data_IF_970799872746
#
_entry.id   IF_970799872746
#
_cell.length_a   1.000
_cell.length_b   1.000
_cell.length_c   1.000
_cell.angle_alpha   90.00
_cell.angle_beta   90.00
_cell.angle_gamma   90.00
#
_symmetry.space_group_name_H-M   'P 1'
#
loop_
_entity.id
_entity.type
_entity.pdbx_description
1 polymer ?
#
# COMPACT_ATOMS: atom_id res chain seq x y z
N UNK A 1 21.06 26.94 -3.90
CA UNK A 1 20.31 25.55 -3.58
C UNK A 1 19.55 24.99 -4.73
N UNK A 2 20.12 24.04 -5.59
CA UNK A 2 19.91 22.78 -6.23
C UNK A 2 19.61 21.83 -5.58
N UNK A 3 17.56 21.55 -6.02
CA UNK A 3 17.43 20.29 -5.53
C UNK A 3 17.49 19.71 -6.77
N UNK A 4 18.39 18.29 -6.19
CA UNK A 4 18.74 17.12 -6.74
C UNK A 4 17.70 16.32 -6.82
N UNK A 5 16.76 16.06 -7.99
CA UNK A 5 15.98 14.75 -8.26
C UNK A 5 16.81 13.56 -8.29
N UNK A 6 16.29 12.51 -7.44
CA UNK A 6 16.93 10.96 -7.34
C UNK A 6 15.65 10.39 -8.42
N UNK A 7 16.21 10.17 -9.55
CA UNK A 7 15.51 9.27 -10.69
C UNK A 7 16.28 7.91 -10.87
N UNK A 8 15.30 6.79 -10.69
CA UNK A 8 15.96 5.58 -11.22
C UNK A 8 14.98 5.47 -12.52
N UNK A 9 15.28 6.30 -13.35
CA UNK A 9 14.58 6.64 -15.05
C UNK A 9 15.24 6.09 -15.86
N UNK A 10 14.53 4.85 -16.53
CA UNK A 10 15.34 4.96 -17.82
C UNK A 10 14.23 5.18 -19.07
N UNK A 11 15.22 6.60 -19.66
CA UNK A 11 14.89 7.75 -20.24
C UNK A 11 14.62 7.05 -21.90
N UNK A 12 13.70 6.96 -22.37
CA UNK A 12 13.68 7.01 -24.02
C UNK A 12 13.32 8.54 -24.47
N UNK A 13 13.86 9.26 -24.85
CA UNK A 13 14.07 10.43 -25.49
C UNK A 13 14.26 10.29 -26.64
N UNK A 14 12.66 10.69 -27.50
CA UNK A 14 12.94 11.05 -29.14
C UNK A 14 12.80 13.06 -28.83
N UNK A 15 13.92 13.59 -29.56
CA UNK A 15 14.67 14.57 -29.43
C UNK A 15 13.55 15.60 -30.58
N UNK A 16 12.71 15.91 -30.20
CA UNK A 16 11.96 17.01 -31.07
C UNK A 16 11.31 18.29 -29.89
N UNK A 17 12.30 19.26 -30.47
CA UNK A 17 12.22 20.71 -30.23
C UNK A 17 10.80 21.28 -30.17
N UNK A 18 10.61 21.05 -29.05
CA UNK A 18 9.14 21.95 -28.48
C UNK A 18 8.10 20.73 -27.22
N UNK A 19 8.35 21.63 -25.74
CA UNK A 19 7.48 20.86 -24.21
C UNK A 19 8.69 19.22 -24.64
N UNK A 20 9.44 19.27 -23.51
CA UNK A 20 10.17 18.28 -22.86
C UNK A 20 8.90 17.77 -22.16
N UNK A 21 7.68 17.02 -22.34
CA UNK A 21 6.88 15.92 -21.94
C UNK A 21 7.55 14.78 -21.73
N UNK A 22 8.21 14.12 -20.80
CA UNK A 22 8.83 13.39 -20.62
C UNK A 22 7.60 12.95 -20.07
N UNK A 23 6.78 12.10 -20.58
CA UNK A 23 5.73 11.25 -19.74
C UNK A 23 6.56 10.45 -18.57
N UNK A 24 7.25 10.25 -17.89
CA UNK A 24 7.55 9.30 -17.30
C UNK A 24 6.55 8.09 -16.63
N UNK A 25 6.79 7.22 -17.48
CA UNK A 25 5.57 5.96 -16.82
C UNK A 25 6.19 5.24 -15.38
N UNK A 26 5.11 5.70 -14.38
CA UNK A 26 5.84 5.37 -13.21
C UNK A 26 5.80 3.48 -13.41
N UNK A 27 7.07 2.89 -12.71
CA UNK A 27 7.76 1.70 -12.94
C UNK A 27 7.45 1.20 -11.34
N UNK A 28 7.60 0.31 -11.03
CA UNK A 28 7.26 -0.57 -9.75
C UNK A 28 9.25 -0.19 -9.30
N UNK A 29 8.87 0.76 -7.85
CA UNK A 29 10.21 1.07 -7.58
C UNK A 29 11.03 0.30 -6.83
N UNK A 30 12.68 -0.14 -6.98
CA UNK A 30 13.04 -0.89 -6.30
C UNK A 30 12.76 -1.13 -4.71
N UNK A 31 12.70 -1.96 -3.82
CA UNK A 31 12.40 -2.13 -2.11
C UNK A 31 13.54 -1.35 -1.79
N UNK A 32 14.92 -1.37 -2.09
CA UNK A 32 15.62 -0.70 -1.67
C UNK A 32 16.31 0.46 -1.62
N UNK A 33 15.24 1.26 -2.59
CA UNK A 33 15.10 2.77 -2.71
C UNK A 33 13.91 3.24 -2.30
N UNK A 34 12.83 2.99 -1.55
CA UNK A 34 11.97 3.10 -0.75
C UNK A 34 11.87 2.79 0.28
N UNK A 35 12.60 1.11 1.18
CA UNK A 35 12.78 1.07 2.53
C UNK A 35 13.10 1.76 3.51
N UNK A 36 12.40 2.24 4.58
CA UNK A 36 13.21 3.17 5.31
C UNK A 36 14.13 2.33 6.70
N UNK A 37 14.66 2.84 7.21
CA UNK A 37 15.53 1.91 8.39
C UNK A 37 14.31 1.20 9.42
N UNK A 38 13.37 1.27 9.80
CA UNK A 38 12.35 0.91 10.48
C UNK A 38 11.83 -0.13 9.77
N UNK A 39 11.96 -0.98 8.84
CA UNK A 39 11.74 -2.15 8.03
C UNK A 39 13.34 -3.09 7.72
N UNK A 40 14.51 -2.29 8.67
CA UNK A 40 15.93 -3.32 8.36
C UNK A 40 15.55 -4.71 8.94
N UNK A 41 16.68 -5.46 8.70
CA UNK A 41 16.06 -6.96 9.08
C UNK A 41 16.28 -7.28 10.65
N UNK A 42 17.26 -6.17 11.43
CA UNK A 42 17.58 -6.06 13.03
C UNK A 42 16.15 -5.08 13.61
N UNK A 43 15.42 -4.93 12.62
CA UNK A 43 14.06 -3.79 13.64
C UNK A 43 12.82 -4.54 13.17
N UNK A 44 12.82 -5.25 12.05
CA UNK A 44 11.56 -5.94 11.20
C UNK A 44 11.29 -6.93 11.58
N UNK A 45 10.29 -7.43 12.31
CA UNK A 45 9.50 -8.26 12.43
C UNK A 45 7.91 -9.25 11.98
N UNK A 46 7.98 -9.76 10.83
CA UNK A 46 6.93 -9.93 9.94
C UNK A 46 5.99 -10.27 10.59
N UNK A 47 6.71 -11.14 11.85
CA UNK A 47 5.33 -11.77 12.85
C UNK A 47 4.69 -10.39 13.52
N UNK A 48 4.63 -9.31 13.31
CA UNK A 48 4.13 -8.43 14.07
C UNK A 48 3.62 -7.72 13.44
N UNK A 49 3.17 -7.99 11.92
CA UNK A 49 2.43 -7.80 10.88
C UNK A 49 0.92 -8.53 11.28
N UNK A 50 1.01 -9.57 12.02
CA UNK A 50 -0.56 -9.68 12.22
C UNK A 50 -1.29 -9.39 12.64
N UNK A 51 -2.81 -9.55 12.45
CA UNK A 51 -3.87 -8.81 13.44
C UNK A 51 -4.59 -7.78 12.59
N UNK A 52 -5.44 -7.52 13.07
CA UNK A 52 -6.21 -6.61 12.64
C UNK A 52 -5.71 -5.17 12.01
N UNK A 53 -5.35 -4.32 10.87
CA UNK A 53 -5.16 -3.21 10.68
C UNK A 53 -6.45 -2.15 9.94
N UNK A 54 -6.29 -1.56 10.30
CA UNK A 54 -7.09 -0.21 9.61
C UNK A 54 -6.60 0.65 8.35
N UNK A 55 -7.25 0.82 6.90
CA UNK A 55 -6.70 1.15 6.13
C UNK A 55 -6.92 2.78 6.33
N UNK A 56 -6.04 3.50 6.63
CA UNK A 56 -6.25 4.97 7.18
C UNK A 56 -5.90 5.93 5.76
N UNK A 57 -5.28 5.39 4.68
CA UNK A 57 -4.58 6.27 3.68
C UNK A 57 -4.47 4.94 1.94
N UNK A 58 -5.37 5.35 1.26
CA UNK A 58 -5.05 4.51 0.36
C UNK A 58 -5.54 4.90 -1.35
N UNK A 59 -4.39 4.23 -2.15
CA UNK A 59 -4.54 5.00 -3.46
C UNK A 59 -5.23 3.72 -4.39
N UNK A 60 -5.58 2.38 -3.68
CA UNK A 60 -6.13 0.93 -3.91
C UNK A 60 -6.91 1.07 -5.34
N UNK A 61 -6.68 1.15 -6.08
CA UNK A 61 -7.48 1.27 -7.52
C UNK A 61 -8.65 0.25 -7.55
N UNK A 62 -8.26 -0.70 -6.83
CA UNK A 62 -9.17 -2.14 -7.39
C UNK A 62 -10.52 -1.52 -6.51
N UNK A 63 -10.62 -1.22 -5.24
CA UNK A 63 -11.74 -0.36 -4.47
C UNK A 63 -12.23 0.61 -4.91
N UNK A 64 -13.91 0.80 -4.94
CA UNK A 64 -14.64 1.44 -5.66
C UNK A 64 -14.48 2.76 -4.56
N UNK A 65 -14.06 4.37 -4.79
CA UNK A 65 -14.31 5.63 -4.34
C UNK A 65 -15.40 5.41 -3.64
N UNK A 66 -16.40 5.03 -3.53
CA UNK A 66 -17.80 4.86 -2.84
C UNK A 66 -17.59 4.07 -1.57
N UNK A 67 -16.46 3.06 -1.55
CA UNK A 67 -16.42 1.86 -0.88
C UNK A 67 -15.60 2.74 0.38
N UNK A 68 -15.99 2.69 1.73
CA UNK A 68 -14.56 3.32 2.55
C UNK A 68 -14.40 2.34 3.83
N UNK A 69 -13.51 2.63 5.32
CA UNK A 69 -13.85 2.25 6.46
C UNK A 69 -12.92 0.59 6.20
N UNK A 70 -11.92 0.67 5.33
CA UNK A 70 -11.25 -0.97 4.74
C UNK A 70 -10.16 -1.59 5.68
N UNK A 71 -11.19 -2.56 6.30
CA UNK A 71 -9.67 -3.13 7.73
C UNK A 71 -9.38 -4.76 6.80
N UNK A 72 -7.99 -5.14 7.35
CA UNK A 72 -7.44 -6.32 6.50
C UNK A 72 -7.08 -7.21 8.23
N UNK A 73 -7.36 -8.40 8.62
CA UNK A 73 -7.49 -9.42 9.55
C UNK A 73 -6.39 -10.12 8.59
N UNK A 74 -4.94 -10.14 9.12
CA UNK A 74 -3.61 -10.41 8.58
C UNK A 74 -3.63 -11.72 9.49
N UNK A 75 -2.88 -12.68 8.23
CA UNK A 75 -2.56 -14.07 9.42
C UNK A 75 -1.07 -14.15 8.81
N UNK A 76 -0.02 -14.54 9.71
CA UNK A 76 1.62 -14.74 8.87
C UNK A 76 1.72 -16.05 9.05
N UNK A 77 1.86 -16.76 8.09
CA UNK A 77 2.12 -18.20 8.52
C UNK A 77 3.84 -18.63 8.35
N UNK A 78 4.54 -17.99 9.40
CA UNK A 78 6.02 -17.73 8.76
C UNK A 78 7.14 -18.89 8.66
N UNK A 79 6.64 -19.69 9.36
CA UNK A 79 7.38 -21.00 9.37
C UNK A 79 6.74 -22.01 8.04
N UNK A 80 6.04 -21.35 6.94
CA UNK A 80 5.49 -22.02 5.72
C UNK A 80 5.67 -20.84 4.60
N UNK A 81 6.24 -19.53 5.11
CA UNK A 81 6.91 -18.30 4.22
C UNK A 81 5.98 -17.95 3.21
N UNK A 82 4.17 -17.82 4.16
CA UNK A 82 3.43 -17.17 3.34
C UNK A 82 2.08 -16.26 4.31
N UNK A 83 1.44 -15.33 3.72
CA UNK A 83 0.57 -14.67 4.58
C UNK A 83 -0.40 -14.53 3.82
N UNK A 84 -1.80 -14.48 4.70
CA UNK A 84 -2.70 -13.84 3.88
C UNK A 84 -3.63 -12.64 5.05
N UNK A 85 -5.20 -12.60 4.09
CA UNK A 85 -5.56 -11.75 4.80
C UNK A 85 -7.22 -11.32 3.93
N UNK A 86 -7.85 -11.08 4.64
CA UNK A 86 -9.31 -10.67 3.86
C UNK A 86 -9.53 -9.44 4.65
N UNK A 87 -9.79 -8.35 3.13
CA UNK A 87 -9.91 -7.11 3.46
C UNK A 87 -11.00 -6.95 3.15
N UNK A 88 -11.98 -6.07 4.36
CA UNK A 88 -13.21 -5.95 4.41
C UNK A 88 -13.14 -4.49 4.06
N UNK A 89 -14.73 -3.82 3.06
CA UNK A 89 -14.86 -2.50 2.69
C UNK A 89 -15.97 -2.33 3.63
N UNK A 90 -16.45 -1.15 4.08
CA UNK A 90 -18.19 -0.68 3.38
C UNK A 90 -18.62 0.24 2.68
N UNK A 91 -19.60 -0.30 2.40
CA UNK A 91 -19.47 0.67 0.91
C UNK A 91 -20.97 1.42 0.92
N UNK A 92 -21.17 2.72 0.66
CA UNK A 92 -22.06 3.51 0.85
C UNK A 92 -23.76 2.88 0.09
N UNK A 93 -24.69 2.63 1.28
CA UNK A 93 -26.03 1.92 0.66
C UNK A 93 -26.30 0.45 -0.25
N UNK A 94 -24.54 -0.03 0.27
CA UNK A 94 -24.20 -1.51 -0.91
C UNK A 94 -23.97 -2.21 0.54
N UNK A 95 -23.83 -3.64 0.18
CA UNK A 95 -22.98 -4.49 0.68
C UNK A 95 -21.74 -4.51 0.86
N UNK A 96 -21.87 -4.51 2.09
CA UNK A 96 -20.01 -4.80 2.43
C UNK A 96 -19.53 -5.60 1.51
N UNK A 97 -18.05 -5.31 1.04
CA UNK A 97 -17.75 -6.30 0.15
C UNK A 97 -16.05 -7.01 0.84
N UNK A 98 -15.83 -8.16 0.83
CA UNK A 98 -14.90 -8.70 1.35
C UNK A 98 -13.92 -9.68 0.47
N UNK A 99 -12.74 -9.26 0.46
CA UNK A 99 -11.63 -9.81 -0.59
C UNK A 99 -10.47 -10.55 0.10
N UNK A 100 -10.41 -11.81 -0.20
CA UNK A 100 -8.98 -12.82 0.45
C UNK A 100 -7.70 -12.32 -0.86
N UNK A 101 -6.97 -11.79 0.21
CA UNK A 101 -5.81 -12.17 -0.48
C UNK A 101 -4.95 -12.54 0.01
N UNK A 102 -3.75 -13.34 -0.73
CA UNK A 102 -2.55 -14.38 -0.62
C UNK A 102 -1.56 -13.76 -1.10
N UNK A 103 -0.25 -14.26 -0.10
CA UNK A 103 1.48 -13.27 -0.36
C UNK A 103 1.91 -14.44 -0.12
N UNK A 104 3.14 -14.42 -0.46
CA UNK A 104 4.64 -14.90 -0.17
C UNK A 104 5.31 -13.76 0.50
N UNK A 105 6.01 -14.53 1.83
CA UNK A 105 6.90 -13.63 2.47
C UNK A 105 8.59 -13.57 1.22
N UNK A 106 9.34 -12.40 2.31
CA UNK A 106 10.36 -12.43 1.62
C UNK A 106 11.42 -13.45 1.58
N UNK A 107 11.55 -13.98 0.77
CA UNK A 107 13.12 -15.48 0.64
C UNK A 107 14.33 -14.67 1.77
N UNK A 108 14.51 -13.38 1.31
CA UNK A 108 15.94 -12.43 1.89
C UNK A 108 15.58 -11.89 2.56
N UNK A 109 16.79 -12.11 3.54
CA UNK A 109 16.84 -12.17 5.13
C UNK A 109 17.01 -10.42 5.07
N UNK A 110 17.41 -10.19 3.95
CA UNK A 110 18.13 -8.86 3.75
C UNK A 110 16.98 -7.71 3.53
N UNK A 111 16.04 -8.07 3.29
CA UNK A 111 14.86 -7.32 2.64
C UNK A 111 13.36 -8.38 3.22
N UNK A 112 13.25 -8.16 4.08
CA UNK A 112 12.14 -8.84 4.99
C UNK A 112 10.76 -7.91 4.75
N UNK A 113 10.35 -6.90 4.20
CA UNK A 113 9.24 -6.23 3.89
C UNK A 113 9.24 -6.47 2.63
N UNK A 114 10.14 -7.13 1.81
CA UNK A 114 10.15 -7.23 0.58
C UNK A 114 8.84 -8.50 0.25
N UNK A 115 7.80 -8.35 0.40
CA UNK A 115 6.63 -9.30 -0.02
C UNK A 115 6.06 -9.54 -0.95
N UNK A 116 5.56 -10.57 -2.09
CA UNK A 116 4.77 -10.44 -3.24
C UNK A 116 3.06 -11.23 -2.76
N UNK A 117 2.53 -10.21 -3.15
CA UNK A 117 1.08 -10.93 -3.32
C UNK A 117 0.13 -11.36 -4.22
N UNK A 118 -0.86 -11.68 -4.72
CA UNK A 118 -2.15 -11.29 -5.73
C UNK A 118 -3.42 -11.14 -5.46
N UNK A 119 -3.95 -10.79 -6.27
CA UNK A 119 -5.28 -10.69 -5.22
C UNK A 119 -6.15 -11.42 -5.52
N UNK A 120 -7.02 -12.15 -4.79
CA UNK A 120 -7.85 -13.36 -4.82
C UNK A 120 -9.15 -12.83 -5.76
N UNK A 121 -9.54 -12.27 -6.92
CA UNK A 121 -9.99 -11.76 -7.42
C UNK A 121 -10.38 -12.66 -8.40
N UNK A 122 -11.38 -13.36 -8.84
CA UNK A 122 -11.73 -14.39 -10.24
C UNK A 122 -10.54 -15.68 -9.98
N UNK A 123 -10.09 -16.21 -8.70
CA UNK A 123 -9.84 -17.64 -9.18
C UNK A 123 -9.15 -17.99 -10.30
N UNK A 124 -7.87 -17.07 -11.39
CA UNK A 124 -7.48 -17.17 -11.92
C UNK A 124 -5.83 -16.42 -11.33
N UNK A 125 -5.02 -17.66 -11.31
CA UNK A 125 -4.23 -17.05 -10.98
C UNK A 125 -3.21 -16.11 -12.43
N UNK A 126 -2.93 -15.19 -11.88
CA UNK A 126 -2.03 -14.80 -12.64
C UNK A 126 -0.40 -15.25 -12.00
N UNK A 127 0.14 -16.16 -13.10
CA UNK A 127 1.34 -17.02 -12.95
C UNK A 127 2.43 -16.21 -11.81
N UNK A 128 2.35 -15.22 -11.78
CA UNK A 128 3.27 -14.29 -10.97
C UNK A 128 2.56 -13.50 -9.80
N UNK A 129 2.93 -13.60 -8.26
CA UNK A 129 2.58 -12.89 -7.33
C UNK A 129 3.68 -11.18 -7.96
N UNK A 130 2.20 -10.49 -6.95
CA UNK A 130 2.92 -8.72 -7.64
C UNK A 130 3.67 -8.40 -6.50
N UNK A 131 4.65 -7.48 -6.52
CA UNK A 131 5.28 -7.08 -5.34
C UNK A 131 4.35 -6.19 -4.67
N UNK A 132 4.56 -6.53 -3.62
CA UNK A 132 3.58 -5.29 -1.97
C UNK A 132 4.84 -5.75 -1.21
N UNK A 133 5.16 -4.40 -0.76
CA UNK A 133 6.24 -3.78 -0.05
C UNK A 133 5.62 -3.38 1.46
N UNK A 134 6.13 -3.50 2.54
CA UNK A 134 6.07 -3.23 3.72
C UNK A 134 7.39 -2.31 3.56
N UNK A 135 7.21 -0.60 3.51
CA UNK A 135 8.58 -0.14 3.35
C UNK A 135 8.90 1.09 4.54
N UNK A 136 7.71 0.77 5.14
CA UNK A 136 7.73 1.89 6.89
C UNK A 136 7.16 1.16 7.67
N UNK A 137 7.46 1.12 9.30
CA UNK A 137 6.89 0.89 10.01
C UNK A 137 7.17 1.60 11.58
N UNK A 138 6.03 1.99 11.92
CA UNK A 138 6.18 2.67 13.74
C UNK A 138 5.98 1.36 14.54
N UNK A 139 6.54 1.61 15.38
CA UNK A 139 6.43 0.73 16.82
C UNK A 139 6.14 1.75 18.07
N UNK A 140 5.42 1.15 18.95
CA UNK A 140 5.13 1.39 20.24
C UNK A 140 6.59 1.28 21.30
N UNK A 141 5.86 2.05 22.87
CA UNK A 141 7.11 1.72 23.90
C UNK A 141 7.41 -0.03 24.32
N UNK A 142 6.11 -0.79 23.31
CA UNK A 142 6.50 -1.96 24.40
C UNK A 142 7.07 -2.91 22.73
N UNK A 143 7.89 -2.22 21.67
CA UNK A 143 8.13 -2.38 20.22
C UNK A 143 7.24 -3.15 19.53
N UNK A 144 5.74 -3.01 19.79
CA UNK A 144 4.54 -3.54 19.12
C UNK A 144 4.10 -2.72 17.69
N UNK A 145 4.25 -3.53 16.11
CA UNK A 145 4.19 -2.78 15.21
C UNK A 145 2.79 -2.13 15.27
N UNK A 146 2.40 -0.73 15.21
CA UNK A 146 0.81 0.03 15.50
C UNK A 146 0.81 0.55 14.36
N UNK A 147 1.76 1.18 13.06
CA UNK A 147 1.99 1.88 11.87
C UNK A 147 2.30 1.07 10.76
N UNK A 148 2.02 0.77 9.65
CA UNK A 148 2.82 0.30 8.76
C UNK A 148 2.49 1.20 7.13
N UNK A 149 3.44 1.39 6.32
CA UNK A 149 3.18 1.70 5.45
C UNK A 149 3.28 0.90 3.91
N UNK A 150 2.28 0.22 3.32
CA UNK A 150 2.84 -0.86 2.13
C UNK A 150 2.79 0.36 0.72
N UNK A 151 3.59 -0.60 -0.15
CA UNK A 151 3.21 -0.08 -1.53
C UNK A 151 3.51 -1.52 -2.63
N UNK A 152 1.85 -1.90 -3.38
CA UNK A 152 2.12 -2.75 -4.09
C UNK A 152 2.07 -2.66 -5.48
N UNK A 153 2.37 -2.66 -6.38
CA UNK A 153 2.29 -2.58 -8.26
C UNK A 153 1.65 -4.28 -8.75
N UNK A 154 0.68 -3.41 -9.03
CA UNK A 154 -0.11 -4.19 -9.99
C UNK A 154 -0.80 -4.53 -10.69
N UNK A 155 0.63 -4.14 -11.50
CA UNK A 155 0.61 -4.13 -12.88
C UNK A 155 -0.78 -3.61 -13.83
N UNK A 156 -1.11 -4.24 -14.83
CA UNK A 156 -1.89 -4.03 -15.51
C UNK A 156 -3.46 -4.24 -15.36
N UNK A 157 -4.00 -3.49 -14.51
CA UNK A 157 -5.49 -4.37 -13.77
C UNK A 157 -6.85 -4.22 -15.23
N UNK A 158 -7.35 -5.15 -15.58
CA UNK A 158 -8.45 -4.65 -16.77
C UNK A 158 -9.67 -5.24 -16.07
N UNK A 159 -10.89 -4.87 -15.87
CA UNK A 159 -11.23 -3.50 -17.07
C UNK A 159 -10.41 -2.05 -15.96
N UNK A 160 -10.07 -1.92 -14.88
CA UNK A 160 -9.62 -0.41 -13.86
C UNK A 160 -9.23 0.58 -14.74
N UNK A 161 -9.81 1.48 -15.13
CA UNK A 161 -9.61 2.77 -16.00
C UNK A 161 -8.12 3.61 -15.53
N UNK A 162 -7.49 4.46 -16.59
CA UNK A 162 -7.32 4.20 -17.72
C UNK A 162 -6.61 2.59 -17.94
N UNK A 163 -7.25 2.00 -18.88
CA UNK A 163 -6.81 0.97 -19.72
C UNK A 163 -5.55 0.71 -20.03
N UNK A 164 -4.98 0.06 -19.67
CA UNK A 164 -3.60 -0.65 -20.06
C UNK A 164 -2.43 0.23 -19.58
N UNK A 165 -2.62 1.06 -18.32
CA UNK A 165 -1.79 1.69 -17.51
C UNK A 165 -1.03 0.56 -16.18
N UNK A 166 -0.01 0.71 -15.79
CA UNK A 166 0.35 -0.32 -14.51
C UNK A 166 -0.68 0.77 -13.26
N UNK A 167 -0.65 0.02 -12.52
CA UNK A 167 -1.37 0.50 -11.38
C UNK A 167 -0.81 0.31 -10.04
N UNK A 168 -0.53 0.99 -8.54
CA UNK A 168 -0.30 1.12 -7.80
C UNK A 168 -0.98 1.14 -6.80
N UNK A 169 -0.63 0.45 -5.69
CA UNK A 169 -1.68 0.58 -4.50
C UNK A 169 -0.82 1.18 -3.33
N UNK A 170 -0.55 2.44 -2.55
CA UNK A 170 0.16 2.94 -1.82
C UNK A 170 -1.10 3.09 -0.41
N UNK A 171 -0.59 2.39 1.06
CA UNK A 171 -1.59 2.29 1.39
C UNK A 171 -0.94 2.80 3.31
N UNK A 172 -1.79 3.05 4.10
CA UNK A 172 -1.32 3.38 5.09
C UNK A 172 -1.89 2.67 6.21
N UNK A 173 -2.06 1.57 6.65
CA UNK A 173 -2.19 0.55 7.79
C UNK A 173 -1.79 0.91 9.16
N UNK A 174 -3.20 1.31 10.00
CA UNK A 174 -3.10 1.40 11.76
C UNK A 174 -4.00 0.72 12.28
N UNK A 175 -2.78 0.13 13.66
CA UNK A 175 -3.56 -0.44 14.61
C UNK A 175 -5.38 0.62 15.33
N UNK A 176 -5.06 1.89 15.33
CA UNK A 176 -5.89 2.85 15.76
C UNK A 176 -6.96 3.25 14.23
N UNK A 177 -7.86 4.08 14.50
CA UNK A 177 -9.17 4.20 13.78
C UNK A 177 -8.99 5.72 14.20
N UNK A 178 -8.64 6.52 15.34
CA UNK A 178 -8.91 7.82 15.64
C UNK A 178 -7.45 8.77 14.86
N UNK A 179 -8.02 9.06 14.08
CA UNK A 179 -6.54 9.94 13.39
C UNK A 179 -7.36 10.78 12.86
N UNK A 180 -6.92 12.29 12.97
CA UNK A 180 -7.16 13.14 11.69
C UNK A 180 -7.00 13.17 10.80
N UNK A 181 -7.49 13.75 10.03
CA UNK A 181 -7.23 14.79 7.98
C UNK A 181 -5.57 15.07 8.14
N UNK A 182 -5.25 16.12 9.57
CA UNK A 182 -4.16 16.49 9.25
C UNK A 182 -2.91 15.87 8.94
N UNK A 183 -3.37 15.09 10.54
CA UNK A 183 -1.94 13.63 10.67
C UNK A 183 -1.88 12.98 9.54
N UNK A 184 -3.26 12.67 8.88
CA UNK A 184 -3.01 11.53 7.51
C UNK A 184 -2.39 11.81 6.58
N UNK A 185 -2.36 13.25 6.17
CA UNK A 185 -1.89 14.11 5.34
C UNK A 185 -0.35 14.32 5.40
N UNK A 186 -0.05 14.53 6.55
CA UNK A 186 1.57 14.52 7.32
C UNK A 186 2.14 13.36 6.76
N UNK A 187 1.36 12.60 7.25
CA UNK A 187 2.26 10.71 7.25
C UNK A 187 2.32 10.85 5.44
N UNK A 188 1.47 11.19 4.70
CA UNK A 188 1.83 10.61 3.61
C UNK A 188 2.57 11.67 2.81
N UNK A 189 2.86 12.80 3.48
CA UNK A 189 3.45 13.38 2.95
C UNK A 189 4.89 13.39 3.34
N UNK A 190 5.23 13.08 5.04
CA UNK A 190 6.55 12.56 5.13
C UNK A 190 7.17 10.87 4.15
N UNK A 191 6.00 10.32 4.11
CA UNK A 191 6.78 9.13 3.20
C UNK A 191 7.17 9.68 1.82
N UNK A 192 6.25 10.46 1.03
CA UNK A 192 6.58 10.93 -0.17
C UNK A 192 7.91 11.95 -0.37
N UNK A 193 7.84 12.54 0.95
CA UNK A 193 9.48 12.97 1.23
C UNK A 193 10.11 11.88 1.33
N UNK A 194 10.57 11.26 2.04
CA UNK A 194 11.48 10.20 2.37
C UNK A 194 11.95 9.21 1.30
N UNK A 195 10.72 9.07 -0.01
CA UNK A 195 10.77 8.25 -0.93
C UNK A 195 10.79 8.56 -2.19
N UNK A 196 11.53 10.06 -1.86
CA UNK A 196 11.83 11.44 -2.60
C UNK A 196 10.73 11.75 -3.84
N UNK A 197 9.95 11.36 -3.73
CA UNK A 197 8.59 11.14 -4.82
C UNK A 197 8.38 9.81 -5.86
N UNK A 198 9.03 8.82 -5.26
CA UNK A 198 8.72 7.19 -6.27
C UNK A 198 7.77 6.60 -5.86
N UNK A 199 6.58 7.08 -5.11
CA UNK A 199 5.36 6.45 -5.03
C UNK A 199 4.41 7.38 -5.55
N UNK A 200 3.06 6.37 -6.24
CA UNK A 200 2.35 7.27 -6.88
C UNK A 200 1.70 7.07 -5.47
N UNK A 201 1.15 8.67 -5.18
CA UNK A 201 0.15 9.28 -4.11
C UNK A 201 -0.58 10.22 -4.20
N UNK A 202 -0.64 10.66 -5.78
CA UNK A 202 -1.76 11.28 -5.95
C UNK A 202 -3.03 11.45 -5.53
N UNK A 203 -3.72 10.38 -6.09
CA UNK A 203 -5.29 10.07 -5.15
C UNK A 203 -5.23 9.25 -3.89
N UNK A 204 -4.25 9.74 -3.07
CA UNK A 204 -4.37 9.29 -1.85
C UNK A 204 -6.20 9.62 -1.16
N UNK A 205 -6.68 8.50 -0.77
CA UNK A 205 -8.23 8.88 0.31
C UNK A 205 -8.06 8.83 1.20
N UNK A 206 -8.16 9.31 2.31
CA UNK A 206 -8.17 9.40 3.57
C UNK A 206 -9.29 8.68 4.45
N UNK A 207 -9.42 7.78 5.13
CA UNK A 207 -10.42 7.40 5.88
C UNK A 207 -9.52 7.50 7.80
N UNK A 208 -10.32 9.05 8.19
CA UNK A 208 -10.46 9.69 9.73
C UNK A 208 -11.75 8.90 10.54
N UNK A 209 -10.96 9.71 11.63
CA UNK A 209 -12.20 9.35 12.89
C UNK A 209 -13.31 9.14 12.45
N UNK A 210 -13.85 10.09 12.10
CA UNK A 210 -15.29 10.75 11.53
C UNK A 210 -15.55 9.39 10.52
N UNK A 211 -15.20 9.34 9.62
CA UNK A 211 -15.04 8.40 8.44
C UNK A 211 -15.07 6.94 9.03
N UNK A 212 -14.46 6.23 9.96
CA UNK A 212 -14.59 5.33 10.70
C UNK A 212 -15.82 4.92 11.72
N UNK A 213 -16.33 6.39 12.41
CA UNK A 213 -17.16 6.34 13.50
C UNK A 213 -18.70 6.05 12.54
N UNK A 214 -18.86 6.69 11.56
CA UNK A 214 -19.82 6.72 10.68
C UNK A 214 -19.88 5.14 9.93
N UNK A 215 -19.38 4.45 9.60
CA UNK A 215 -19.28 3.50 9.11
C UNK A 215 -19.91 2.33 10.54
N UNK A 216 -19.45 2.49 11.88
CA UNK A 216 -19.98 1.72 12.98
C UNK A 216 -21.03 1.84 12.87
N UNK A 217 -21.84 3.06 12.51
CA UNK A 217 -23.92 2.95 12.88
C UNK A 217 -24.69 1.85 11.97
N UNK A 218 -23.68 1.66 10.54
CA UNK A 218 -24.03 0.75 9.77
C UNK A 218 -24.07 -0.50 9.58
N UNK A 219 -23.28 -0.99 11.09
CA UNK A 219 -23.37 -2.45 11.61
C UNK A 219 -24.06 -2.58 12.39
N UNK A 220 -25.79 -3.09 11.88
CA UNK A 220 -27.04 -3.42 13.13
C UNK A 220 -26.36 -5.25 12.86
N UNK A 221 -26.04 -5.22 14.43
CA UNK A 221 -25.55 -6.69 14.97
C UNK A 221 -26.98 -6.96 14.77
#
# INVERSE_FOLDING_TARGET
>A
MQIRTGQALQTVCAALLLLDICEAGYSCPNYGDIRQPSVAPNMFNISSFGGTWYMVATTEPTMPHFCTCIHNEVQIHESEGWYDYTSHATCDGKFPISVPVKGELSKDPSSPGLLRENFGLFNHTMTSLDPNMIFEAQYNERGEMVLAMTYACLGRLLPVPPIGEPKFSFNVLSRRRNWTNSELRDLVANATKATQGLLDVANVRFADQQTYDSCASDIIV
#
